data_IF_445964833132
#
_entry.id   IF_445964833132
#
_cell.length_a   1.000
_cell.length_b   1.000
_cell.length_c   1.000
_cell.angle_alpha   90.00
_cell.angle_beta   90.00
_cell.angle_gamma   90.00
#
_symmetry.space_group_name_H-M   'P 1'
#
loop_
_entity.id
_entity.type
_entity.pdbx_description
1 polymer ?
#
# COMPACT_ATOMS: atom_id res chain seq x y z
N UNK A 1 -29.54 -15.61 -46.28
CA UNK A 1 -28.43 -16.61 -45.02
C UNK A 1 -28.03 -15.69 -44.57
N UNK A 2 -28.59 -14.96 -43.10
CA UNK A 2 -27.82 -14.49 -42.59
C UNK A 2 -27.08 -14.74 -41.50
N UNK A 3 -26.25 -14.56 -40.41
CA UNK A 3 -25.68 -15.03 -39.20
C UNK A 3 -24.68 -15.55 -39.16
N UNK A 4 -23.14 -14.63 -39.15
CA UNK A 4 -22.13 -15.29 -38.51
C UNK A 4 -21.44 -13.69 -37.92
N UNK A 5 -21.71 -13.35 -36.75
CA UNK A 5 -21.05 -11.94 -36.23
C UNK A 5 -20.94 -12.16 -34.61
N UNK A 6 -20.72 -12.77 -33.98
CA UNK A 6 -21.04 -12.96 -33.07
C UNK A 6 -19.26 -12.96 -31.91
N UNK A 7 -18.26 -13.05 -32.51
CA UNK A 7 -17.53 -13.53 -32.11
C UNK A 7 -16.25 -12.37 -32.10
N UNK A 8 -16.02 -11.48 -31.96
CA UNK A 8 -15.59 -10.33 -31.94
C UNK A 8 -15.79 -9.31 -30.48
N UNK A 9 -17.37 -9.54 -30.00
CA UNK A 9 -17.85 -8.80 -28.98
C UNK A 9 -17.49 -9.29 -27.93
N UNK A 10 -17.08 -10.88 -28.30
CA UNK A 10 -16.93 -11.61 -26.44
C UNK A 10 -15.15 -11.05 -25.95
N UNK A 11 -14.55 -10.95 -27.08
CA UNK A 11 -13.32 -10.77 -27.22
C UNK A 11 -12.85 -9.85 -26.37
N UNK A 12 -13.31 -8.65 -26.75
CA UNK A 12 -13.26 -7.15 -26.62
C UNK A 12 -13.99 -6.59 -24.90
N UNK A 13 -14.96 -7.75 -24.78
CA UNK A 13 -15.59 -7.40 -23.80
C UNK A 13 -14.55 -8.09 -22.72
N UNK A 14 -13.96 -9.20 -23.06
CA UNK A 14 -12.96 -9.76 -22.23
C UNK A 14 -11.62 -8.84 -21.96
N UNK A 15 -11.26 -8.07 -22.69
CA UNK A 15 -10.52 -6.65 -22.66
C UNK A 15 -10.56 -5.58 -21.88
N UNK A 16 -12.10 -5.25 -21.85
CA UNK A 16 -12.59 -3.93 -21.51
C UNK A 16 -12.52 -4.64 -19.98
N UNK A 17 -12.78 -5.61 -19.53
CA UNK A 17 -12.97 -6.27 -18.25
C UNK A 17 -11.77 -5.99 -17.90
N UNK A 18 -10.56 -6.95 -18.13
CA UNK A 18 -9.55 -6.79 -18.07
C UNK A 18 -8.44 -5.67 -17.42
N UNK A 19 -8.83 -4.55 -18.36
CA UNK A 19 -8.65 -3.64 -18.50
C UNK A 19 -9.00 -2.44 -16.99
N UNK A 20 -10.37 -2.71 -16.97
CA UNK A 20 -10.82 -2.12 -15.74
C UNK A 20 -10.32 -2.99 -13.99
N UNK A 21 -10.36 -4.09 -14.52
CA UNK A 21 -9.51 -4.67 -13.09
C UNK A 21 -7.93 -4.33 -12.63
N UNK A 22 -7.48 -4.26 -13.73
CA UNK A 22 -5.91 -3.64 -14.09
C UNK A 22 -5.85 -1.81 -12.91
N UNK A 23 -7.06 -1.30 -13.75
CA UNK A 23 -7.26 -0.21 -12.71
C UNK A 23 -7.52 -0.02 -11.68
N UNK A 24 -8.67 -1.11 -11.02
CA UNK A 24 -8.92 -1.06 -9.70
C UNK A 24 -7.92 -1.33 -9.15
N UNK A 25 -7.04 -2.23 -9.53
CA UNK A 25 -5.83 -2.80 -8.85
C UNK A 25 -5.20 -1.70 -8.32
N UNK A 26 -4.56 -0.67 -9.44
CA UNK A 26 -3.78 0.02 -9.48
C UNK A 26 -4.40 1.31 -8.65
N UNK A 27 -5.52 1.93 -8.50
CA UNK A 27 -5.96 2.94 -7.85
C UNK A 27 -6.32 2.01 -6.13
N UNK A 28 -6.40 1.05 -6.08
CA UNK A 28 -6.21 0.36 -4.77
C UNK A 28 -4.43 0.35 -4.06
N UNK A 29 -3.81 0.18 -4.78
CA UNK A 29 -2.51 0.32 -4.79
C UNK A 29 -1.54 1.67 -4.43
N UNK A 30 -2.23 2.85 -4.99
CA UNK A 30 -1.80 4.16 -4.63
C UNK A 30 -2.76 4.57 -3.34
N UNK A 31 -3.98 3.66 -3.21
CA UNK A 31 -4.83 4.51 -2.05
C UNK A 31 -3.67 3.60 -0.82
N UNK A 32 -3.53 2.47 -0.71
CA UNK A 32 -2.77 1.73 0.59
C UNK A 32 -1.46 2.25 0.48
N UNK A 33 -0.76 2.37 -0.63
CA UNK A 33 0.27 3.02 -0.15
C UNK A 33 0.34 4.83 0.31
N UNK A 34 -0.60 5.55 0.22
CA UNK A 34 -0.94 6.86 0.89
C UNK A 34 -0.96 6.75 1.90
N UNK A 35 -1.69 5.75 2.44
CA UNK A 35 -2.43 5.25 3.52
C UNK A 35 -1.60 4.94 4.86
N UNK A 36 -0.28 3.86 4.22
CA UNK A 36 0.99 3.74 4.81
C UNK A 36 1.61 5.16 5.21
N UNK A 37 1.81 5.86 3.94
CA UNK A 37 2.20 7.05 4.25
C UNK A 37 2.37 8.00 5.71
N UNK A 38 0.75 8.35 5.30
CA UNK A 38 -0.17 9.16 6.57
C UNK A 38 0.53 8.54 7.94
N UNK A 39 0.31 7.05 7.80
CA UNK A 39 0.41 6.19 9.06
C UNK A 39 1.89 6.15 9.97
N UNK A 40 3.07 6.18 8.93
CA UNK A 40 4.74 6.18 8.92
C UNK A 40 5.31 7.80 9.39
N UNK A 41 4.63 8.87 8.74
CA UNK A 41 4.41 9.90 9.35
C UNK A 41 4.05 10.21 10.92
N UNK A 42 2.50 9.85 11.12
CA UNK A 42 2.38 9.93 12.45
C UNK A 42 2.69 9.35 13.46
N UNK A 43 3.05 7.99 13.17
CA UNK A 43 3.78 7.55 14.09
C UNK A 43 5.39 7.51 14.34
N UNK A 44 6.19 8.18 13.67
CA UNK A 44 7.47 8.74 13.59
C UNK A 44 7.73 9.66 14.06
N UNK A 45 6.23 11.04 13.88
CA UNK A 45 6.44 11.50 14.46
C UNK A 45 5.87 12.24 16.15
N UNK A 46 5.15 11.16 16.40
CA UNK A 46 4.76 10.84 18.02
C UNK A 46 5.66 10.22 18.49
N UNK A 47 6.25 9.00 18.34
CA UNK A 47 7.90 8.91 18.68
C UNK A 47 9.16 9.35 18.43
N UNK A 48 9.36 10.31 17.97
CA UNK A 48 10.85 11.20 17.92
C UNK A 48 10.59 12.65 18.47
N UNK A 49 9.73 12.96 17.85
CA UNK A 49 9.58 14.79 18.23
C UNK A 49 8.97 14.81 19.29
N UNK A 50 9.88 15.39 20.59
CA UNK A 50 9.75 15.48 21.90
C UNK A 50 9.76 17.11 22.12
N UNK A 51 10.20 17.67 21.29
CA UNK A 51 10.74 18.98 21.92
C UNK A 51 10.33 20.19 20.65
N UNK A 52 9.31 20.70 21.07
CA UNK A 52 8.47 21.85 20.38
C UNK A 52 9.42 22.77 20.95
N UNK A 53 10.80 23.16 20.38
CA UNK A 53 11.19 24.37 20.15
C UNK A 53 10.88 25.76 19.11
N UNK A 54 10.72 26.51 19.58
CA UNK A 54 10.92 27.90 18.45
C UNK A 54 11.50 27.93 16.91
N UNK A 55 11.93 26.89 17.01
CA UNK A 55 12.42 26.53 15.09
C UNK A 55 10.96 25.64 14.85
N UNK A 56 11.19 25.88 13.48
CA UNK A 56 10.47 25.30 12.33
C UNK A 56 11.20 23.93 11.64
N UNK A 57 12.29 23.55 12.66
CA UNK A 57 13.36 22.35 12.03
C UNK A 57 13.20 21.38 12.90
N UNK A 58 13.52 20.15 12.07
CA UNK A 58 13.81 18.82 13.39
C UNK A 58 15.25 19.70 13.81
N UNK A 59 15.92 18.96 15.00
CA UNK A 59 16.76 18.81 15.45
C UNK A 59 17.14 17.75 14.79
N UNK A 60 18.67 17.54 15.20
CA UNK A 60 19.69 16.59 14.53
C UNK A 60 19.10 15.27 14.90
N UNK A 61 19.76 14.88 16.20
CA UNK A 61 18.58 13.75 16.90
C UNK A 61 17.38 13.42 16.53
N UNK A 62 16.28 14.43 15.70
CA UNK A 62 15.22 14.56 15.87
C UNK A 62 15.01 13.43 14.32
N UNK A 63 15.75 14.18 13.41
CA UNK A 63 15.91 14.17 11.94
C UNK A 63 16.33 12.32 12.18
N UNK A 64 17.28 12.16 12.88
CA UNK A 64 17.67 10.72 12.81
C UNK A 64 17.22 9.65 13.50
N UNK A 65 16.34 10.02 14.31
CA UNK A 65 15.22 9.46 14.59
C UNK A 65 14.10 8.76 13.81
N UNK A 66 13.76 9.79 12.92
CA UNK A 66 12.64 9.69 11.94
C UNK A 66 12.79 8.60 11.21
N UNK A 67 14.25 9.08 10.68
CA UNK A 67 14.91 7.99 9.43
C UNK A 67 14.66 6.50 10.21
N UNK A 68 15.25 6.40 11.22
CA UNK A 68 15.37 5.33 12.22
C UNK A 68 14.38 4.53 12.09
N UNK A 69 13.01 5.49 12.62
CA UNK A 69 11.55 4.80 12.46
C UNK A 69 11.37 4.51 11.53
N UNK A 70 11.07 5.35 10.45
CA UNK A 70 10.64 4.97 9.16
C UNK A 70 11.15 3.56 8.73
N UNK A 71 12.30 3.21 8.41
CA UNK A 71 13.18 1.97 8.24
C UNK A 71 12.62 1.01 9.04
N UNK A 72 12.57 0.89 10.33
CA UNK A 72 12.14 0.02 11.26
C UNK A 72 10.55 0.03 11.04
N UNK A 73 9.75 0.52 10.81
CA UNK A 73 8.15 0.51 10.85
C UNK A 73 7.59 -0.37 9.23
N UNK A 74 8.67 0.23 8.15
CA UNK A 74 8.62 -0.53 6.94
C UNK A 74 8.85 -2.08 7.12
N UNK A 75 10.14 -2.36 7.67
CA UNK A 75 10.73 -2.98 8.09
C UNK A 75 9.64 -3.96 8.72
N UNK A 76 9.13 -3.88 9.74
CA UNK A 76 7.68 -4.61 10.46
C UNK A 76 6.83 -4.49 9.55
N UNK A 77 6.59 -3.92 9.19
CA UNK A 77 5.10 -3.86 8.10
C UNK A 77 5.41 -5.01 7.10
N UNK A 78 6.51 -5.13 6.17
CA UNK A 78 6.79 -6.32 5.52
C UNK A 78 6.45 -7.76 6.14
N UNK A 79 7.31 -7.46 7.32
CA UNK A 79 7.51 -8.99 7.97
C UNK A 79 5.84 -9.42 8.17
N UNK A 80 5.16 -8.02 9.33
CA UNK A 80 3.56 -8.64 9.40
C UNK A 80 2.97 -9.01 8.17
N UNK A 81 3.14 -8.74 6.93
CA UNK A 81 2.60 -8.63 5.94
C UNK A 81 3.33 -10.03 5.58
N UNK A 82 3.89 -10.90 5.56
CA UNK A 82 4.13 -12.51 5.18
C UNK A 82 3.60 -12.99 6.33
N UNK A 83 3.80 -12.49 7.68
CA UNK A 83 2.93 -13.60 8.69
C UNK A 83 1.49 -13.55 7.88
N UNK A 84 0.74 -12.86 7.57
CA UNK A 84 -0.53 -12.70 7.26
C UNK A 84 -0.68 -13.40 6.47
N UNK A 85 -0.03 -13.52 5.02
CA UNK A 85 -0.04 -13.89 3.99
C UNK A 85 -0.53 -15.58 4.25
N UNK A 86 0.72 -16.25 5.71
CA UNK A 86 1.18 -17.63 5.59
C UNK A 86 -0.26 -17.85 6.62
N UNK A 87 -0.45 -17.29 7.47
CA UNK A 87 -2.01 -17.61 8.40
C UNK A 87 -3.21 -17.37 7.59
N UNK A 88 -3.10 -16.85 6.49
CA UNK A 88 -4.40 -16.58 5.81
C UNK A 88 -4.58 -17.63 4.74
N UNK A 89 -3.50 -18.21 4.05
CA UNK A 89 -3.03 -19.70 3.36
C UNK A 89 -3.71 -20.66 4.30
N UNK A 90 -2.86 -20.51 5.60
CA UNK A 90 -3.26 -22.12 7.10
C UNK A 90 -5.16 -21.72 7.11
N UNK A 91 -5.41 -20.50 7.18
CA UNK A 91 -7.12 -20.93 7.38
C UNK A 91 -7.68 -21.27 6.31
N UNK A 92 -7.58 -21.10 5.03
CA UNK A 92 -7.96 -22.00 3.76
C UNK A 92 -8.30 -23.27 3.55
N UNK A 93 -6.95 -23.27 4.48
CA UNK A 93 -7.17 -25.40 4.55
C UNK A 93 -7.17 -25.91 5.18
N UNK A 94 -8.38 -25.17 6.09
CA UNK A 94 -9.34 -25.78 7.25
C UNK A 94 -11.17 -25.67 6.70
#
# INVERSE_FOLDING_TARGET
MLGFGGGASSAEAARVAEQQRMQQASSLRDKEMRDMYHRITRVCFEECVHTFAFTKHFLPGEAKCIETCALKYYQLSMSMGASFAEMYMESARR
#
